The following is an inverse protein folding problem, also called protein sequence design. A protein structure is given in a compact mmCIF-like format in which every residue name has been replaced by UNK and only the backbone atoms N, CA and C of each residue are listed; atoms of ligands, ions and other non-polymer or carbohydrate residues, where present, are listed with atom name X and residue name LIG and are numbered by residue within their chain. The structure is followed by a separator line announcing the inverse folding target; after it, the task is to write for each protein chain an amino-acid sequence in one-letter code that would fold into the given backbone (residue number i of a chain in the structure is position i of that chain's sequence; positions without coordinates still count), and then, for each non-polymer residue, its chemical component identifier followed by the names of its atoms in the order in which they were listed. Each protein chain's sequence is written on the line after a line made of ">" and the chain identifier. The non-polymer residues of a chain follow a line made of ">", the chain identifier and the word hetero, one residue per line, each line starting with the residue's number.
data_IF_405428182822
#
_entry.id   IF_405428182822
#
_cell.length_a   1.000
_cell.length_b   1.000
_cell.length_c   1.000
_cell.angle_alpha   90.00
_cell.angle_beta   90.00
_cell.angle_gamma   90.00
#
_symmetry.space_group_name_H-M   'P 1'
#
loop_
_entity.id
_entity.type
_entity.pdbx_description
1 polymer ?
#
# COMPACT_ATOMS: atom_id res chain seq x y z
N UNK A 1 -19.18 -0.92 23.52
CA UNK A 1 -18.72 -1.04 21.71
C UNK A 1 -17.29 -0.85 21.65
N UNK A 2 -16.93 -2.27 21.54
CA UNK A 2 -15.59 -2.36 21.26
C UNK A 2 -15.13 -1.82 19.89
N UNK A 3 -14.69 -0.67 19.65
CA UNK A 3 -14.28 -0.47 18.70
C UNK A 3 -12.38 -0.52 18.34
N UNK A 4 -11.81 -1.44 17.53
CA UNK A 4 -10.58 -1.74 17.14
C UNK A 4 -10.33 -0.14 16.84
N UNK A 5 -9.40 0.23 17.35
CA UNK A 5 -8.62 1.78 17.41
C UNK A 5 -8.66 1.78 15.55
N UNK A 6 -9.41 2.49 15.80
CA UNK A 6 -9.51 3.07 13.50
C UNK A 6 -8.84 4.49 14.09
N UNK A 7 -7.48 4.49 13.72
CA UNK A 7 -6.81 6.08 13.65
C UNK A 7 -7.66 7.10 12.94
N UNK A 8 -7.98 8.07 13.72
CA UNK A 8 -9.08 8.93 13.68
C UNK A 8 -8.64 9.87 12.63
N UNK A 9 -7.55 9.95 11.99
CA UNK A 9 -7.03 10.52 10.84
C UNK A 9 -7.06 9.74 9.75
N UNK A 10 -8.41 9.60 8.86
CA UNK A 10 -8.42 8.98 8.04
C UNK A 10 -7.36 9.35 6.81
N UNK A 11 -6.89 10.55 6.83
CA UNK A 11 -6.07 11.27 5.48
C UNK A 11 -4.89 10.20 5.92
N UNK A 12 -4.13 10.15 4.69
CA UNK A 12 -3.02 9.54 4.70
C UNK A 12 -1.42 10.87 4.92
N UNK A 13 -1.17 9.87 6.14
CA UNK A 13 0.07 11.00 6.25
C UNK A 13 1.21 11.19 5.82
N UNK A 14 1.34 10.15 4.45
CA UNK A 14 2.43 10.47 3.71
C UNK A 14 2.12 11.49 2.55
N UNK A 15 0.85 11.56 1.83
CA UNK A 15 0.24 12.74 0.82
C UNK A 15 -0.49 13.52 1.17
N UNK A 16 -1.03 13.54 2.19
CA UNK A 16 -1.93 14.96 3.24
C UNK A 16 -3.09 15.02 2.35
N UNK A 17 -3.30 14.31 0.97
CA UNK A 17 -4.39 14.62 0.27
C UNK A 17 -5.97 14.21 0.31
N UNK A 18 -5.86 12.20 0.68
CA UNK A 18 -6.81 11.79 0.79
C UNK A 18 -6.83 10.66 1.31
N UNK A 19 -7.78 10.05 2.17
CA UNK A 19 -8.10 8.79 3.04
C UNK A 19 -6.91 8.15 2.65
N UNK A 20 -5.94 7.40 3.71
CA UNK A 20 -5.01 6.07 3.71
C UNK A 20 -6.36 4.86 3.50
N UNK A 21 -6.62 4.78 2.32
CA UNK A 21 -7.44 3.59 2.02
C UNK A 21 -6.43 2.24 1.62
N UNK A 22 -6.88 0.90 1.59
CA UNK A 22 -5.32 0.20 0.85
C UNK A 22 -5.67 0.68 -0.48
N UNK A 23 -6.95 0.59 -1.32
CA UNK A 23 -6.61 1.74 -3.02
C UNK A 23 -6.17 2.93 -2.62
N UNK A 24 -5.76 3.52 -2.21
CA UNK A 24 -5.38 4.98 -1.87
C UNK A 24 -3.44 4.01 -1.56
N UNK A 25 -3.05 3.65 -0.38
CA UNK A 25 -1.72 3.34 -0.31
C UNK A 25 -1.29 2.56 -1.66
N UNK A 26 -2.17 1.29 -2.12
CA UNK A 26 -1.40 -0.08 -3.49
C UNK A 26 -1.67 0.96 -4.25
N UNK A 27 -2.53 2.05 -4.93
CA UNK A 27 -3.01 2.04 -6.45
C UNK A 27 -2.46 3.69 -6.23
N UNK A 28 -3.24 4.69 -5.44
CA UNK A 28 -3.46 6.07 -5.97
C UNK A 28 -2.39 7.39 -5.27
N UNK A 29 -1.70 6.62 -4.04
CA UNK A 29 -0.82 7.77 -3.35
C UNK A 29 0.25 7.89 -3.87
N UNK A 30 -0.01 9.02 -4.31
CA UNK A 30 1.40 10.36 -4.96
C UNK A 30 3.28 10.26 -4.24
N UNK A 31 3.02 10.27 -2.87
CA UNK A 31 4.15 9.66 -2.20
C UNK A 31 4.58 8.55 -2.20
N UNK A 32 4.06 7.07 -2.62
CA UNK A 32 4.87 6.28 -2.96
C UNK A 32 4.77 5.70 -4.34
N UNK A 33 4.46 7.23 -5.50
CA UNK A 33 4.65 6.87 -6.91
C UNK A 33 6.29 5.63 -7.36
N UNK A 34 7.14 6.45 -6.95
CA UNK A 34 8.43 5.70 -7.46
C UNK A 34 8.36 3.99 -6.63
N UNK A 35 7.95 3.88 -5.25
CA UNK A 35 7.51 2.42 -5.02
C UNK A 35 6.86 2.01 -5.91
N UNK A 36 5.70 1.86 -6.46
CA UNK A 36 4.52 1.76 -7.20
C UNK A 36 5.07 1.37 -8.50
N UNK A 37 6.00 2.53 -9.30
CA UNK A 37 6.18 2.13 -10.51
C UNK A 37 7.29 1.01 -10.18
N UNK A 38 8.23 1.13 -8.94
CA UNK A 38 9.08 -0.72 -8.75
C UNK A 38 7.90 -2.11 -8.53
N UNK A 39 7.12 -1.83 -8.35
CA UNK A 39 6.24 -2.59 -7.66
C UNK A 39 5.44 -3.09 -9.45
N UNK A 40 5.26 -2.21 -9.93
CA UNK A 40 4.39 -2.38 -11.88
C UNK A 40 5.57 -3.10 -12.52
N UNK A 41 6.79 -2.77 -12.12
CA UNK A 41 7.95 -3.26 -13.09
C UNK A 41 7.80 -5.20 -12.85
N UNK A 42 7.66 -5.21 -11.60
CA UNK A 42 8.29 -6.31 -10.82
C UNK A 42 6.95 -7.57 -11.20
N UNK A 43 5.73 -6.96 -10.96
CA UNK A 43 4.47 -7.86 -11.12
C UNK A 43 3.59 -7.30 -12.34
N UNK A 44 4.04 -6.73 -12.94
CA UNK A 44 3.10 -6.07 -14.41
C UNK A 44 1.48 -5.38 -14.06
N UNK A 45 0.76 -5.70 -14.81
CA UNK A 45 -0.93 -5.68 -14.73
C UNK A 45 -1.17 -6.09 -13.24
N UNK A 46 -0.55 -7.29 -12.35
CA UNK A 46 -1.08 -7.55 -11.01
C UNK A 46 -1.15 -6.34 -10.01
N UNK A 47 -0.06 -5.53 -10.53
CA UNK A 47 -0.20 -4.21 -9.43
C UNK A 47 -1.57 -3.38 -9.41
N UNK A 48 -1.76 -3.40 -10.54
CA UNK A 48 -3.29 -2.94 -10.42
C UNK A 48 -4.17 -3.40 -10.11
N UNK A 49 -4.41 -4.87 -9.49
CA UNK A 49 -5.51 -5.35 -8.88
C UNK A 49 -4.96 -5.79 -7.86
N UNK A 50 -6.04 -4.97 -6.98
CA UNK A 50 -5.64 -4.84 -4.85
C UNK A 50 -6.05 -6.84 -4.67
N UNK A 51 -6.99 -7.16 -5.26
CA UNK A 51 -7.01 -8.97 -4.86
C UNK A 51 -5.81 -9.62 -5.56
N UNK A 52 -5.30 -9.64 -6.28
CA UNK A 52 -3.58 -10.37 -6.93
C UNK A 52 -3.35 -10.00 -6.07
N UNK A 53 -2.75 -8.61 -5.82
CA UNK A 53 -1.22 -8.45 -4.87
C UNK A 53 -2.08 -8.97 -3.30
N UNK A 54 -3.16 -9.34 -2.83
CA UNK A 54 -3.17 -9.83 -1.84
C UNK A 54 -3.73 -11.13 -1.34
N UNK A 55 -3.88 -11.76 -2.72
CA UNK A 55 -4.04 -13.48 -2.62
C UNK A 55 -3.03 -14.30 -3.29
N UNK A 56 -2.47 -13.86 -4.20
CA UNK A 56 -0.95 -14.41 -5.21
C UNK A 56 0.47 -14.48 -4.26
N UNK A 57 0.68 -16.06 -3.73
CA UNK A 57 1.81 -15.76 -2.80
C UNK A 57 3.34 -14.96 -3.46
N UNK A 58 2.78 -15.15 -5.31
CA UNK A 58 4.31 -14.74 -5.87
C UNK A 58 4.17 -13.84 -5.72
N UNK A 59 3.29 -12.91 -5.49
CA UNK A 59 3.31 -11.05 -5.24
C UNK A 59 4.06 -10.66 -3.99
N UNK A 60 4.02 -11.66 -3.16
CA UNK A 60 3.87 -11.37 -1.74
C UNK A 60 5.22 -10.75 -1.57
N UNK A 61 6.43 -11.05 -1.97
CA UNK A 61 7.79 -10.60 -1.36
C UNK A 61 8.19 -9.34 -2.41
N UNK A 62 7.45 -9.26 -3.22
CA UNK A 62 7.18 -7.43 -4.28
C UNK A 62 6.50 -6.70 -2.99
N UNK A 63 5.33 -6.80 -2.80
CA UNK A 63 4.64 -6.09 -2.11
C UNK A 63 5.18 -5.92 -0.36
N UNK A 64 5.90 -7.01 0.28
CA UNK A 64 6.47 -6.49 1.32
C UNK A 64 7.57 -5.74 0.99
N UNK A 65 8.36 -5.84 0.31
CA UNK A 65 9.57 -5.18 -0.55
C UNK A 65 8.94 -3.61 -0.58
N UNK A 66 7.81 -3.57 -1.55
CA UNK A 66 6.83 -1.76 -1.50
C UNK A 66 6.61 -1.39 0.00
N UNK A 67 5.68 -2.41 0.89
CA UNK A 67 5.31 -1.96 2.24
C UNK A 67 6.37 -1.38 3.03
N UNK A 68 8.12 -2.44 2.86
CA UNK A 68 8.93 -1.76 3.57
C UNK A 68 9.76 -0.67 3.16
N UNK A 69 9.70 0.19 1.45
CA UNK A 69 10.34 1.10 0.97
C UNK A 69 8.97 2.55 1.49
N UNK A 70 7.81 1.90 1.64
CA UNK A 70 6.77 3.00 2.18
C UNK A 70 7.17 3.42 3.44
N UNK A 71 8.04 2.63 4.13
CA UNK A 71 8.19 2.89 5.70
C UNK A 71 6.44 3.10 6.56
N UNK A 72 5.69 2.71 6.11
CA UNK A 72 4.15 3.04 6.71
C UNK A 72 3.93 2.24 7.79
N UNK A 73 4.65 0.74 7.64
CA UNK A 73 4.56 0.02 8.78
C UNK A 73 5.69 -0.15 9.21
N UNK A 74 6.11 0.24 10.94
CA UNK A 74 7.48 -0.39 11.36
C UNK A 74 7.12 -1.75 11.35
N UNK A 75 8.54 -2.53 11.27
CA UNK A 75 8.50 -3.40 11.73
C UNK A 75 8.50 -4.13 13.25
N UNK A 76 7.38 -4.54 13.46
CA UNK A 76 7.03 -5.48 14.82
C UNK A 76 8.41 -6.22 15.52
#
# INVERSE_FOLDING_TARGET
>A
MHTIGVEESPTCPACGQRDETVQHFLLSCPAHEASRHRLGRAIGRRALCIPSLLSDPKVFPHLFQYVHETGRFPAI
#
